data_IF_682722863062
#
_entry.id   IF_682722863062
#
_cell.length_a   1.000
_cell.length_b   1.000
_cell.length_c   1.000
_cell.angle_alpha   90.00
_cell.angle_beta   90.00
_cell.angle_gamma   90.00
#
_symmetry.space_group_name_H-M   'P 1'
#
loop_
_entity.id
_entity.type
_entity.pdbx_description
1 polymer ?
#
# COMPACT_ATOMS: atom_id res chain seq x y z
N UNK A 1 25.47 -4.47 -36.01
CA UNK A 1 26.03 -3.86 -34.75
C UNK A 1 24.89 -4.18 -33.25
N UNK A 2 25.00 -5.26 -32.76
CA UNK A 2 24.01 -5.25 -31.62
C UNK A 2 24.24 -4.59 -30.90
N UNK A 3 23.60 -3.73 -30.36
CA UNK A 3 23.73 -2.99 -29.47
C UNK A 3 23.82 -3.91 -27.99
N UNK A 4 24.91 -3.97 -27.28
CA UNK A 4 24.68 -4.32 -26.01
C UNK A 4 23.94 -3.59 -25.05
N UNK A 5 22.67 -4.05 -24.83
CA UNK A 5 21.40 -3.77 -23.97
C UNK A 5 22.66 -3.53 -22.21
N UNK A 6 22.96 -2.30 -22.07
CA UNK A 6 24.09 -2.10 -20.56
C UNK A 6 22.38 -2.82 -19.39
N UNK A 7 23.22 -3.57 -19.08
CA UNK A 7 22.31 -3.90 -17.76
C UNK A 7 21.59 -3.43 -17.30
N UNK A 8 20.39 -3.25 -16.76
CA UNK A 8 19.50 -2.82 -15.98
C UNK A 8 19.94 -2.56 -14.66
N UNK A 9 19.75 -0.81 -14.06
CA UNK A 9 20.35 -0.78 -12.50
C UNK A 9 20.18 -1.68 -11.75
N UNK A 10 18.48 -1.78 -12.11
CA UNK A 10 17.70 -2.70 -10.88
C UNK A 10 17.97 -4.23 -11.48
N UNK A 11 18.37 -4.95 -10.04
CA UNK A 11 18.38 -6.51 -9.76
C UNK A 11 16.74 -7.32 -9.41
N UNK A 12 16.02 -7.34 -10.51
CA UNK A 12 14.63 -7.25 -10.14
C UNK A 12 14.70 -8.89 -9.39
N UNK A 13 13.97 -9.10 -8.80
CA UNK A 13 13.48 -10.96 -8.31
C UNK A 13 12.57 -11.28 -9.55
N UNK A 14 12.52 -12.57 -9.75
CA UNK A 14 11.73 -13.53 -10.52
C UNK A 14 10.92 -13.49 -10.51
N UNK A 15 10.74 -14.50 -8.95
CA UNK A 15 9.67 -14.16 -8.48
C UNK A 15 8.38 -13.48 -8.67
N UNK A 16 8.47 -11.91 -8.56
CA UNK A 16 8.03 -10.81 -9.01
C UNK A 16 7.01 -10.82 -9.81
N UNK A 17 7.35 -11.65 -10.78
CA UNK A 17 6.71 -11.76 -12.18
C UNK A 17 5.26 -12.37 -12.17
N UNK A 18 5.59 -13.45 -11.72
CA UNK A 18 4.13 -14.82 -11.06
C UNK A 18 3.42 -13.69 -10.53
N UNK A 19 3.40 -13.93 -9.46
CA UNK A 19 2.32 -12.60 -7.90
C UNK A 19 1.90 -11.28 -8.95
N UNK A 20 3.11 -10.73 -10.15
CA UNK A 20 2.24 -9.29 -10.51
C UNK A 20 1.44 -10.40 -11.61
N UNK A 21 1.40 -11.07 -12.07
CA UNK A 21 0.46 -11.89 -13.25
C UNK A 21 -0.70 -11.94 -12.21
N UNK A 22 -1.32 -11.96 -11.13
CA UNK A 22 -2.20 -12.20 -10.01
C UNK A 22 -2.71 -10.98 -10.33
N UNK A 23 -2.66 -9.69 -10.32
CA UNK A 23 -2.94 -8.42 -10.44
C UNK A 23 -4.03 -8.80 -11.73
N UNK A 24 -3.27 -8.55 -13.05
CA UNK A 24 -3.86 -8.82 -14.47
C UNK A 24 -4.82 -9.66 -14.17
N UNK A 25 -5.13 -10.82 -13.69
CA UNK A 25 -6.05 -11.68 -13.34
C UNK A 25 -7.30 -11.17 -12.34
N UNK A 26 -7.02 -10.55 -12.07
CA UNK A 26 -7.85 -9.43 -10.82
C UNK A 26 -8.43 -8.89 -11.83
N UNK A 27 -8.61 -8.30 -12.84
CA UNK A 27 -9.12 -7.24 -13.24
C UNK A 27 -9.84 -8.06 -14.07
N UNK A 28 -9.24 -9.12 -15.46
CA UNK A 28 -9.84 -10.06 -16.23
C UNK A 28 -10.66 -10.64 -15.71
N UNK A 29 -10.80 -11.32 -14.32
CA UNK A 29 -11.51 -12.27 -13.58
C UNK A 29 -12.83 -11.15 -13.50
N UNK A 30 -13.03 -9.81 -12.72
CA UNK A 30 -13.88 -9.21 -12.75
C UNK A 30 -14.46 -8.61 -14.73
N UNK A 31 -14.00 -8.43 -15.39
CA UNK A 31 -14.84 -8.60 -16.45
C UNK A 31 -15.65 -10.08 -16.88
N UNK A 32 -14.75 -10.50 -16.66
CA UNK A 32 -15.91 -12.35 -17.10
C UNK A 32 -16.85 -12.16 -16.08
N UNK A 33 -16.75 -11.65 -14.85
CA UNK A 33 -17.72 -12.03 -13.76
C UNK A 33 -19.18 -11.03 -14.05
N UNK A 34 -18.71 -9.97 -14.72
CA UNK A 34 -19.54 -9.16 -15.40
C UNK A 34 -20.44 -9.43 -16.76
N UNK A 35 -19.50 -10.27 -17.51
CA UNK A 35 -20.28 -10.94 -19.02
C UNK A 35 -21.07 -12.13 -18.20
N UNK A 36 -20.68 -12.91 -17.25
CA UNK A 36 -21.52 -13.98 -17.18
C UNK A 36 -22.72 -13.92 -15.99
N UNK A 37 -22.57 -11.67 -15.87
CA UNK A 37 -23.81 -11.55 -15.01
C UNK A 37 -23.97 -11.65 -13.60
N UNK A 38 -22.19 -11.98 -13.38
CA UNK A 38 -22.16 -11.96 -11.85
C UNK A 38 -21.66 -10.80 -11.16
N UNK A 39 -22.32 -10.61 -9.47
CA UNK A 39 -22.30 -9.07 -8.79
C UNK A 39 -20.71 -8.79 -9.13
N UNK A 40 -20.25 -7.32 -9.80
CA UNK A 40 -19.06 -6.79 -9.67
C UNK A 40 -18.84 -5.94 -8.35
N UNK A 41 -18.00 -5.65 -7.35
CA UNK A 41 -17.75 -4.44 -6.43
C UNK A 41 -16.44 -3.78 -7.03
N UNK A 42 -16.92 -2.55 -7.18
CA UNK A 42 -15.89 -1.41 -7.57
C UNK A 42 -15.24 -1.38 -5.45
N UNK A 43 -14.29 -1.35 -4.91
CA UNK A 43 -14.01 -1.21 -3.77
C UNK A 43 -12.57 -0.26 -3.09
N UNK A 44 -13.16 0.39 -2.37
CA UNK A 44 -12.06 1.27 -1.70
C UNK A 44 -11.11 0.62 -0.95
N UNK A 45 -9.86 0.42 -1.29
CA UNK A 45 -8.55 -0.20 -0.62
C UNK A 45 -8.57 0.35 1.00
N UNK A 46 -9.09 -0.74 1.98
CA UNK A 46 -9.48 -0.66 3.59
C UNK A 46 -9.70 -2.14 3.69
N UNK A 47 -9.59 -2.77 5.18
CA UNK A 47 -9.16 -3.64 5.76
C UNK A 47 -10.28 -4.79 6.00
N UNK A 48 -11.81 -4.43 5.17
CA UNK A 48 -13.06 -5.46 5.77
C UNK A 48 -14.07 -6.23 5.41
N UNK A 49 -13.70 -4.99 3.85
CA UNK A 49 -14.66 -5.69 2.65
C UNK A 49 -14.45 -6.80 1.87
N UNK A 50 -13.12 -6.64 1.66
CA UNK A 50 -13.06 -7.58 0.37
C UNK A 50 -13.01 -9.36 0.75
N UNK A 51 -12.76 -9.55 1.94
CA UNK A 51 -12.64 -10.95 2.44
C UNK A 51 -14.07 -11.60 2.65
N UNK A 52 -15.20 -9.96 2.93
CA UNK A 52 -16.54 -10.67 3.23
C UNK A 52 -17.57 -10.63 1.83
N UNK A 53 -17.01 -10.01 0.67
CA UNK A 53 -17.54 -9.81 -0.50
C UNK A 53 -17.33 -11.02 -1.24
N UNK A 54 -15.66 -11.50 -1.19
CA UNK A 54 -15.16 -12.67 -1.64
C UNK A 54 -16.37 -14.24 -1.16
N UNK A 55 -16.71 -13.90 0.13
CA UNK A 55 -17.46 -14.91 0.62
C UNK A 55 -19.30 -15.04 0.53
N UNK A 56 -19.48 -13.85 -0.06
CA UNK A 56 -20.59 -13.70 -0.89
C UNK A 56 -21.06 -13.74 -2.55
N UNK A 57 -19.49 -14.11 -2.72
CA UNK A 57 -19.16 -14.63 -3.96
C UNK A 57 -19.17 -13.40 -4.97
N UNK A 58 -18.94 -12.54 -4.15
CA UNK A 58 -18.81 -11.00 -5.19
C UNK A 58 -17.57 -10.76 -5.96
N UNK A 59 -16.90 -10.53 -7.22
CA UNK A 59 -15.89 -10.07 -7.97
C UNK A 59 -15.75 -8.93 -7.34
N UNK A 60 -14.59 -8.62 -6.88
CA UNK A 60 -13.79 -7.19 -6.25
C UNK A 60 -12.90 -6.70 -7.03
N UNK A 61 -13.08 -5.54 -7.54
CA UNK A 61 -11.92 -4.53 -8.43
C UNK A 61 -11.92 -3.38 -7.84
N UNK A 62 -10.47 -2.43 -7.63
CA UNK A 62 -10.31 -1.53 -6.84
C UNK A 62 -9.62 -0.32 -7.95
N UNK A 63 -10.77 0.77 -7.50
CA UNK A 63 -10.50 1.83 -8.86
C UNK A 63 -9.09 3.04 -8.22
N UNK A 64 -8.86 2.78 -6.79
CA UNK A 64 -7.47 3.26 -6.48
C UNK A 64 -6.12 2.40 -6.96
N UNK A 65 -6.54 1.02 -6.92
CA UNK A 65 -5.50 0.85 -7.56
C UNK A 65 -5.01 0.56 -9.27
N UNK A 66 -6.39 0.67 -9.78
CA UNK A 66 -6.58 0.81 -11.45
C UNK A 66 -5.81 1.83 -11.74
N UNK A 67 -5.97 3.44 -11.01
CA UNK A 67 -5.39 4.24 -11.53
C UNK A 67 -4.27 4.06 -11.17
N UNK A 68 -3.44 3.74 -10.16
CA UNK A 68 -1.87 3.48 -10.03
C UNK A 68 -1.82 2.24 -11.33
N UNK A 69 -2.16 1.40 -11.82
CA UNK A 69 -1.84 0.86 -12.99
C UNK A 69 -1.93 1.74 -14.54
N UNK A 70 -3.11 2.53 -14.14
CA UNK A 70 -3.03 3.83 -15.60
C UNK A 70 -2.10 4.29 -15.48
N UNK A 71 -1.85 5.16 -14.02
CA UNK A 71 -0.45 5.75 -14.54
C UNK A 71 1.11 5.50 -14.73
N UNK A 72 0.83 3.92 -14.09
CA UNK A 72 2.47 2.93 -14.46
C UNK A 72 2.78 3.01 -15.99
N UNK A 73 1.67 2.79 -16.97
CA UNK A 73 1.03 2.38 -17.82
C UNK A 73 1.43 3.72 -18.75
N UNK A 74 1.02 4.63 -18.60
CA UNK A 74 0.73 6.11 -19.05
C UNK A 74 -0.29 6.42 -19.79
N UNK A 75 -1.36 6.20 -19.31
CA UNK A 75 -2.74 6.10 -19.24
C UNK A 75 -3.89 6.44 -18.79
N UNK A 76 -3.28 7.06 -17.83
CA UNK A 76 -4.00 8.07 -16.70
C UNK A 76 -4.48 9.71 -16.79
N UNK A 77 -3.37 10.24 -17.89
CA UNK A 77 -3.61 11.68 -18.49
C UNK A 77 -5.30 11.76 -19.36
N UNK A 78 -5.52 10.63 -20.38
CA UNK A 78 -6.66 11.25 -20.28
C UNK A 78 -8.03 10.76 -19.56
N UNK A 79 -7.79 10.35 -18.65
CA UNK A 79 -8.94 9.97 -17.72
C UNK A 79 -8.77 10.90 -17.00
N UNK A 80 -7.79 11.96 -16.59
CA UNK A 80 -7.54 13.16 -15.45
C UNK A 80 -8.30 13.98 -15.93
N UNK A 81 -8.05 14.30 -17.27
CA UNK A 81 -8.83 15.40 -18.24
C UNK A 81 -10.00 15.02 -18.85
N UNK A 82 -10.85 14.00 -19.08
CA UNK A 82 -12.01 13.72 -18.43
C UNK A 82 -12.94 14.11 -17.31
N UNK A 83 -12.41 13.83 -16.10
CA UNK A 83 -12.74 14.40 -14.94
C UNK A 83 -12.73 15.70 -14.63
N UNK A 84 -11.38 16.43 -15.07
CA UNK A 84 -11.67 18.05 -15.21
C UNK A 84 -12.67 18.63 -16.00
N UNK A 85 -12.90 18.16 -17.52
CA UNK A 85 -14.43 18.08 -17.82
C UNK A 85 -15.02 18.27 -17.01
N UNK A 86 -15.58 17.22 -16.57
CA UNK A 86 -16.58 16.90 -15.59
C UNK A 86 -16.84 18.02 -14.17
N UNK A 87 -15.34 19.26 -14.16
CA UNK A 87 -15.35 20.17 -13.27
C UNK A 87 -14.60 19.27 -11.93
N UNK A 88 -13.77 18.11 -11.55
CA UNK A 88 -13.30 18.05 -10.97
C UNK A 88 -11.68 18.52 -11.41
N UNK A 89 -11.53 19.42 -10.26
CA UNK A 89 -10.33 20.04 -10.51
C UNK A 89 -9.23 19.39 -10.40
N UNK A 90 -8.08 20.36 -11.07
CA UNK A 90 -6.37 19.32 -10.77
C UNK A 90 -6.09 18.96 -9.25
N UNK A 91 -6.56 20.09 -8.25
CA UNK A 91 -5.79 19.62 -7.18
C UNK A 91 -6.18 18.68 -6.03
N UNK A 92 -7.11 18.29 -6.71
CA UNK A 92 -8.15 16.78 -6.09
C UNK A 92 -6.97 15.42 -6.25
N UNK A 93 -7.09 14.69 -5.23
CA UNK A 93 -6.42 13.17 -5.39
C UNK A 93 -6.77 12.99 -7.17
N UNK A 94 -5.54 12.62 -7.28
CA UNK A 94 -4.84 12.02 -8.44
C UNK A 94 -5.85 10.63 -8.88
N UNK A 95 -5.81 9.50 -7.72
CA UNK A 95 -7.12 8.53 -7.57
C UNK A 95 -8.42 8.62 -8.03
N UNK A 96 -8.24 9.94 -7.28
CA UNK A 96 -10.18 10.22 -7.61
C UNK A 96 -10.42 11.13 -8.62
N UNK A 97 -9.46 11.06 -9.58
CA UNK A 97 -9.47 12.17 -10.53
C UNK A 97 -9.61 10.94 -11.86
N UNK A 98 -8.69 10.35 -11.49
CA UNK A 98 -8.79 9.45 -13.19
C UNK A 98 -9.66 8.09 -12.85
N UNK A 99 -10.14 7.90 -11.62
CA UNK A 99 -11.27 7.01 -12.04
C UNK A 99 -12.83 7.71 -11.84
N UNK A 100 -13.01 8.92 -11.64
CA UNK A 100 -14.26 9.18 -12.30
C UNK A 100 -14.19 9.78 -13.63
N UNK A 101 -12.66 10.24 -14.42
CA UNK A 101 -12.80 10.04 -15.54
C UNK A 101 -12.97 9.14 -16.43
N UNK A 102 -12.47 8.23 -15.48
CA UNK A 102 -12.67 6.31 -16.36
C UNK A 102 -14.27 6.27 -16.34
N UNK A 103 -15.18 6.78 -15.17
CA UNK A 103 -16.39 6.31 -14.91
C UNK A 103 -17.27 7.35 -15.70
N UNK A 104 -16.79 8.23 -16.05
CA UNK A 104 -17.39 9.45 -16.77
C UNK A 104 -17.36 9.10 -18.52
N UNK A 105 -16.03 8.22 -18.56
CA UNK A 105 -15.39 7.69 -19.79
C UNK A 105 -16.47 6.57 -20.43
N UNK A 106 -16.79 5.62 -19.05
CA UNK A 106 -17.76 4.78 -19.50
C UNK A 106 -19.21 5.07 -19.72
N UNK A 107 -19.65 6.42 -19.65
CA UNK A 107 -20.91 6.84 -19.49
C UNK A 107 -20.71 7.00 -21.04
N UNK A 108 -19.71 7.83 -21.35
CA UNK A 108 -19.58 8.36 -22.91
C UNK A 108 -19.83 6.84 -23.94
N UNK A 109 -19.63 5.83 -23.50
CA UNK A 109 -19.58 4.82 -24.27
C UNK A 109 -20.98 3.56 -23.75
N UNK A 110 -22.22 4.22 -23.07
CA UNK A 110 -22.74 3.22 -23.08
C UNK A 110 -22.67 2.17 -22.17
N UNK A 111 -21.93 2.67 -20.76
CA UNK A 111 -21.61 1.83 -19.95
C UNK A 111 -20.77 0.90 -20.53
N UNK A 112 -19.94 0.60 -21.49
CA UNK A 112 -18.64 -0.28 -22.03
C UNK A 112 -17.07 0.47 -21.33
N UNK A 113 -16.22 -0.92 -21.20
CA UNK A 113 -15.17 -0.44 -20.87
C UNK A 113 -14.31 0.51 -21.99
N UNK A 114 -13.39 1.69 -21.53
CA UNK A 114 -12.80 2.42 -22.18
C UNK A 114 -11.59 1.80 -23.23
N UNK A 115 -11.77 1.59 -24.66
CA UNK A 115 -11.00 0.98 -25.30
C UNK A 115 -9.91 1.02 -25.00
N UNK A 116 -9.20 2.28 -24.67
CA UNK A 116 -8.19 2.71 -24.04
C UNK A 116 -7.45 2.49 -22.59
N UNK A 117 -8.56 1.72 -21.84
CA UNK A 117 -7.98 0.96 -20.94
C UNK A 117 -7.13 -0.24 -20.56
N UNK A 118 -6.15 -0.02 -19.85
CA UNK A 118 -5.24 -1.23 -19.90
C UNK A 118 -5.58 -1.87 -18.92
N UNK A 119 -5.04 -3.50 -19.16
CA UNK A 119 -5.45 -4.67 -18.26
C UNK A 119 -6.85 -5.03 -18.19
N UNK A 120 -7.54 -4.70 -19.44
CA UNK A 120 -8.70 -5.52 -19.97
C UNK A 120 -9.79 -4.51 -19.18
N UNK A 121 -9.26 -3.56 -18.22
CA UNK A 121 -10.56 -2.45 -17.71
C UNK A 121 -11.27 -2.92 -16.15
N UNK A 122 -11.85 -2.25 -15.79
CA UNK A 122 -13.10 -2.36 -14.54
C UNK A 122 -14.43 -2.26 -15.71
N UNK A 123 -15.58 -3.59 -15.61
CA UNK A 123 -16.29 -3.26 -16.17
C UNK A 123 -17.64 -2.44 -14.98
N UNK A 124 -18.87 -2.12 -15.32
CA UNK A 124 -19.57 -1.85 -14.75
C UNK A 124 -20.39 -2.26 -13.05
N UNK A 125 -20.22 -1.26 -12.39
CA UNK A 125 -20.03 -1.69 -10.88
C UNK A 125 -21.82 -2.46 -10.40
N UNK A 126 -21.65 -3.14 -9.49
CA UNK A 126 -23.02 -3.60 -9.27
C UNK A 126 -23.61 -3.18 -8.00
N UNK A 127 -21.56 -2.57 -7.20
CA UNK A 127 -22.52 -2.09 -6.02
C UNK A 127 -20.86 -0.91 -5.91
N UNK A 128 -21.18 -0.28 -5.06
CA UNK A 128 -19.77 0.11 -4.55
C UNK A 128 -19.46 -0.04 -3.51
N UNK A 129 -18.30 -0.14 -2.24
CA UNK A 129 -17.97 0.08 -1.18
C UNK A 129 -16.93 0.74 -0.36
N UNK A 130 -17.17 2.45 -0.66
CA UNK A 130 -16.23 3.31 0.18
C UNK A 130 -16.12 2.75 1.07
N UNK A 131 -15.14 3.63 2.05
CA UNK A 131 -14.41 3.81 3.28
C UNK A 131 -14.09 5.31 3.42
N UNK A 132 -14.28 6.04 4.91
CA UNK A 132 -14.03 7.04 5.08
C UNK A 132 -12.36 7.26 6.22
N UNK A 133 -12.11 5.77 6.22
CA UNK A 133 -10.50 5.50 7.10
C UNK A 133 -9.47 5.79 6.35
N UNK A 134 -8.56 6.76 6.29
CA UNK A 134 -7.60 6.97 5.96
C UNK A 134 -7.55 8.32 5.68
N UNK A 135 -8.42 8.78 4.05
CA UNK A 135 -8.67 10.48 4.41
C UNK A 135 -10.37 10.70 3.97
N UNK A 136 -10.22 11.59 3.95
CA UNK A 136 -11.58 12.46 3.57
C UNK A 136 -12.17 12.45 1.89
N UNK A 137 -10.97 12.31 1.30
CA UNK A 137 -11.41 12.40 -0.56
C UNK A 137 -12.46 11.00 -0.97
N UNK A 138 -12.09 10.46 0.05
CA UNK A 138 -12.43 8.70 -0.28
C UNK A 138 -13.95 8.34 -0.19
N UNK A 139 -14.13 9.27 0.75
CA UNK A 139 -15.76 9.08 0.89
C UNK A 139 -16.19 9.92 -0.32
N UNK A 140 -16.23 11.51 -0.72
CA UNK A 140 -16.81 11.63 -1.47
C UNK A 140 -16.86 11.33 -2.90
N UNK A 141 -15.54 10.83 -3.04
CA UNK A 141 -15.12 9.97 -4.47
C UNK A 141 -16.09 9.27 -4.73
N UNK A 142 -16.40 7.97 -3.55
CA UNK A 142 -17.58 6.98 -4.02
C UNK A 142 -18.95 7.32 -4.46
N UNK A 143 -19.27 8.26 -3.11
CA UNK A 143 -20.18 8.94 -3.37
C UNK A 143 -20.83 9.58 -5.00
N UNK A 144 -19.90 9.99 -5.60
CA UNK A 144 -19.93 10.47 -6.99
C UNK A 144 -19.67 9.39 -7.92
N UNK A 145 -18.94 8.06 -7.93
CA UNK A 145 -19.05 7.12 -8.69
C UNK A 145 -20.38 6.26 -8.68
N UNK A 146 -21.25 6.69 -7.72
CA UNK A 146 -22.44 6.39 -7.74
C UNK A 146 -23.78 6.46 -8.38
N UNK A 147 -23.01 7.84 -8.53
CA UNK A 147 -23.94 8.71 -9.18
C UNK A 147 -23.83 8.04 -11.29
N UNK A 148 -22.86 7.86 -11.60
CA UNK A 148 -22.64 7.45 -12.95
C UNK A 148 -23.41 6.35 -13.37
N UNK A 149 -23.17 5.35 -12.11
CA UNK A 149 -23.59 4.13 -12.63
C UNK A 149 -24.99 3.50 -11.71
N UNK A 150 -25.32 4.44 -11.40
CA UNK A 150 -27.00 4.10 -10.67
C UNK A 150 -26.60 2.95 -9.50
N UNK A 151 -25.45 3.16 -8.87
CA UNK A 151 -25.54 1.78 -7.87
C UNK A 151 -25.00 2.01 -6.43
N UNK A 152 -25.18 1.23 -5.73
CA UNK A 152 -26.01 1.66 -4.44
C UNK A 152 -24.14 1.60 -4.17
N UNK A 153 -24.05 2.28 -2.92
CA UNK A 153 -22.58 3.03 -1.79
C UNK A 153 -23.49 3.02 -0.60
N UNK A 154 -21.95 1.56 -0.44
CA UNK A 154 -21.89 1.08 1.12
C UNK A 154 -20.73 1.98 1.33
N UNK A 155 -21.47 2.64 2.80
CA UNK A 155 -19.64 3.35 3.35
C UNK A 155 -19.08 2.64 4.64
N UNK A 156 -17.78 1.67 4.53
CA UNK A 156 -17.57 1.29 5.88
C UNK A 156 -17.01 2.51 6.73
N UNK A 157 -17.26 2.36 7.92
CA UNK A 157 -16.33 3.26 9.07
C UNK A 157 -15.99 2.60 9.85
N UNK A 158 -14.03 3.17 9.90
CA UNK A 158 -13.58 2.60 10.80
C UNK A 158 -13.27 3.58 12.04
N UNK A 159 -13.08 3.06 13.58
CA UNK A 159 -12.68 4.16 14.22
C UNK A 159 -10.92 4.74 14.59
N UNK A 160 -11.00 5.58 14.76
CA UNK A 160 -9.50 6.33 14.16
C UNK A 160 -9.94 7.14 16.18
N UNK A 161 -9.44 6.92 17.04
CA UNK A 161 -9.34 7.08 17.71
C UNK A 161 -8.15 8.25 18.28
N UNK A 162 -7.60 9.16 19.08
CA UNK A 162 -6.47 9.84 19.19
C UNK A 162 -5.47 8.78 19.46
N UNK A 163 -4.34 9.32 19.37
CA UNK A 163 -3.48 8.14 19.62
C UNK A 163 -3.18 7.94 21.49
N UNK A 164 -3.63 8.84 22.22
CA UNK A 164 -3.79 8.45 24.20
C UNK A 164 -4.68 7.30 24.25
N UNK A 165 -5.89 7.77 23.21
CA UNK A 165 -7.36 6.84 23.50
C UNK A 165 -7.47 5.46 23.04
N UNK A 166 -6.27 5.26 21.61
CA UNK A 166 -5.35 4.52 21.47
C UNK A 166 -5.14 3.40 22.68
N UNK A 167 -4.33 3.73 23.56
CA UNK A 167 -3.95 2.72 24.75
C UNK A 167 -5.20 2.05 25.81
N UNK A 168 -5.83 2.89 25.33
CA UNK A 168 -7.17 2.25 26.53
C UNK A 168 -7.86 1.38 26.36
N UNK A 169 -7.53 0.43 26.51
CA UNK A 169 -8.62 -1.19 26.91
C UNK A 169 -9.95 -1.12 26.33
N UNK A 170 -10.91 0.14 27.34
CA UNK A 170 -12.02 0.48 27.10
C UNK A 170 -12.43 0.87 25.87
N UNK A 171 -11.28 1.67 25.02
CA UNK A 171 -11.81 1.83 23.72
C UNK A 171 -10.94 1.05 22.68
N UNK A 172 -10.43 0.40 22.95
CA UNK A 172 -10.44 -1.20 22.24
C UNK A 172 -11.36 -1.31 21.83
N UNK A 173 -12.21 -2.28 23.35
CA UNK A 173 -13.27 -3.11 23.34
C UNK A 173 -14.88 -2.24 22.47
N UNK A 174 -14.57 -1.20 23.25
CA UNK A 174 -15.50 -0.24 22.42
C UNK A 174 -15.39 -0.21 20.93
N UNK A 175 -14.26 -0.02 20.03
CA UNK A 175 -14.17 -0.01 18.88
C UNK A 175 -14.61 -1.54 18.03
N UNK A 176 -13.70 -2.72 18.79
CA UNK A 176 -14.45 -3.87 18.78
C UNK A 176 -15.42 -4.42 17.82
N UNK A 177 -16.66 -3.74 19.29
CA UNK A 177 -17.88 -3.98 19.04
C UNK A 177 -18.77 -3.25 17.82
N UNK A 178 -18.03 -1.90 18.19
CA UNK A 178 -18.72 -0.75 16.94
C UNK A 178 -18.52 -1.52 15.28
N UNK A 179 -16.79 -1.79 15.65
CA UNK A 179 -16.83 -2.75 13.98
C UNK A 179 -17.53 -4.31 13.73
N UNK A 180 -17.86 -4.82 14.50
CA UNK A 180 -18.55 -6.03 14.99
C UNK A 180 -20.13 -5.96 14.15
N UNK A 181 -20.78 -4.59 14.69
CA UNK A 181 -22.28 -4.37 14.73
C UNK A 181 -22.14 -3.31 12.76
N UNK A 182 -21.12 -2.73 12.70
CA UNK A 182 -20.84 -2.46 11.24
C UNK A 182 -20.60 -3.00 10.27
N UNK A 183 -20.20 -4.19 10.45
CA UNK A 183 -19.76 -5.44 9.19
C UNK A 183 -21.25 -6.22 9.47
N UNK A 184 -21.73 -6.59 10.74
CA UNK A 184 -22.97 -7.09 10.27
C UNK A 184 -24.05 -6.73 9.78
N UNK A 185 -24.04 -5.36 9.86
CA UNK A 185 -25.22 -4.86 9.19
C UNK A 185 -24.74 -4.72 7.47
N UNK A 186 -23.68 -4.15 6.94
CA UNK A 186 -23.28 -4.48 5.80
C UNK A 186 -23.03 -6.18 5.07
N UNK A 187 -23.07 -7.25 6.07
CA UNK A 187 -23.23 -8.67 5.65
C UNK A 187 -25.10 -8.61 5.56
N UNK A 188 -25.69 -8.08 6.60
CA UNK A 188 -26.91 -8.05 5.85
C UNK A 188 -27.71 -7.28 4.63
N UNK A 189 -27.01 -6.02 4.44
CA UNK A 189 -27.02 -5.27 3.34
C UNK A 189 -27.03 -6.00 2.19
N UNK A 190 -26.00 -6.92 2.32
CA UNK A 190 -25.26 -7.88 0.46
C UNK A 190 -26.50 -8.95 1.01
N UNK A 191 -26.77 -9.61 1.78
CA UNK A 191 -27.67 -10.64 1.82
C UNK A 191 -29.35 -10.14 1.14
N UNK A 192 -29.76 -9.03 1.66
CA UNK A 192 -30.80 -8.26 0.63
C UNK A 192 -30.25 -8.45 -0.37
N UNK A 193 -29.15 -7.67 -1.06
CA UNK A 193 -29.27 -7.28 -2.28
C UNK A 193 -28.58 -8.43 -3.00
N UNK A 194 -28.05 -9.25 -2.97
CA UNK A 194 -27.77 -10.50 -3.84
C UNK A 194 -28.66 -11.52 -3.37
N UNK A 195 -29.48 -11.79 -2.67
CA UNK A 195 -30.44 -12.67 -2.14
C UNK A 195 -29.69 -13.44 -1.66
N UNK A 196 -28.68 -13.82 -0.87
CA UNK A 196 -27.99 -15.04 -0.53
C UNK A 196 -27.46 -14.94 0.70
N UNK A 197 -26.89 -15.87 1.10
CA UNK A 197 -26.54 -15.84 2.59
C UNK A 197 -25.23 -16.38 2.95
N UNK A 198 -24.34 -15.50 3.85
CA UNK A 198 -23.08 -14.87 4.06
C UNK A 198 -22.25 -16.43 4.27
N UNK A 199 -21.26 -16.98 3.29
CA UNK A 199 -20.28 -18.18 3.69
C UNK A 199 -19.80 -17.46 4.64
N UNK A 200 -19.56 -18.18 6.19
CA UNK A 200 -18.85 -17.78 7.45
C UNK A 200 -17.65 -18.66 7.40
N UNK A 201 -17.83 -19.93 6.56
CA UNK A 201 -16.34 -20.82 6.57
C UNK A 201 -15.43 -20.42 5.74
N UNK A 202 -15.79 -19.74 4.68
CA UNK A 202 -14.94 -18.71 3.18
C UNK A 202 -14.71 -17.89 4.02
N UNK A 203 -15.24 -17.08 4.93
CA UNK A 203 -14.33 -15.53 5.59
C UNK A 203 -13.66 -16.04 6.22
N UNK A 204 -13.51 -17.39 7.51
CA UNK A 204 -12.40 -17.84 8.34
C UNK A 204 -11.44 -18.36 7.40
N UNK A 205 -11.60 -19.01 6.49
CA UNK A 205 -10.55 -19.64 5.14
C UNK A 205 -9.70 -18.36 4.29
N UNK A 206 -10.53 -17.44 3.90
CA UNK A 206 -9.87 -16.13 3.95
C UNK A 206 -8.83 -15.18 4.72
N UNK A 207 -9.61 -15.21 5.78
CA UNK A 207 -8.85 -14.94 6.98
C UNK A 207 -7.50 -15.06 7.55
N UNK A 208 -7.43 -16.75 7.71
CA UNK A 208 -6.10 -17.57 7.70
C UNK A 208 -5.26 -16.96 6.81
N UNK A 209 -5.40 -17.49 5.48
CA UNK A 209 -4.56 -16.87 4.07
C UNK A 209 -3.83 -15.78 3.71
N UNK A 210 -4.71 -14.94 4.57
CA UNK A 210 -4.14 -13.23 5.01
C UNK A 210 -3.12 -13.29 5.73
N UNK A 211 -3.36 -14.26 7.19
CA UNK A 211 -1.79 -13.77 8.27
C UNK A 211 -0.86 -14.75 7.69
N UNK A 212 -0.73 -15.67 6.58
CA UNK A 212 -0.09 -16.16 6.02
C UNK A 212 1.40 -15.55 5.37
N UNK A 213 -0.05 -14.91 4.38
CA UNK A 213 0.53 -13.86 3.26
C UNK A 213 1.67 -12.71 3.69
N UNK A 214 0.94 -12.25 4.98
CA UNK A 214 1.52 -11.23 5.71
C UNK A 214 2.29 -11.73 6.76
N UNK A 215 2.44 -12.98 6.69
CA UNK A 215 3.93 -13.72 7.55
C UNK A 215 4.95 -13.55 7.12
N UNK A 216 4.92 -14.34 5.65
CA UNK A 216 5.71 -14.26 4.67
C UNK A 216 6.63 -12.85 3.76
N UNK A 217 5.52 -12.05 4.18
CA UNK A 217 6.25 -10.31 3.86
C UNK A 217 6.54 -9.72 4.59
N UNK A 218 6.82 -9.93 6.03
CA UNK A 218 6.91 -9.77 7.33
C UNK A 218 8.73 -10.30 7.31
N UNK A 219 8.69 -11.25 7.06
CA UNK A 219 9.69 -12.12 6.92
C UNK A 219 10.61 -11.79 5.99
N UNK A 220 10.36 -11.69 4.68
CA UNK A 220 10.79 -11.32 3.41
C UNK A 220 11.63 -9.74 4.00
N UNK A 221 10.54 -9.06 4.44
CA UNK A 221 11.04 -7.60 5.37
C UNK A 221 12.61 -7.60 5.97
N UNK A 222 12.29 -8.83 7.11
CA UNK A 222 13.82 -8.86 7.77
C UNK A 222 14.75 -9.21 6.90
N UNK A 223 14.64 -9.97 6.14
CA UNK A 223 15.59 -10.30 5.28
C UNK A 223 16.18 -9.14 4.32
N UNK A 224 15.87 -8.14 3.84
CA UNK A 224 16.09 -6.81 3.85
C UNK A 224 17.28 -5.93 4.47
N UNK A 225 16.80 -6.33 5.69
CA UNK A 225 17.99 -5.77 6.60
C UNK A 225 19.49 -6.28 6.27
N UNK A 226 19.59 -7.14 5.24
CA UNK A 226 20.61 -7.39 4.97
C UNK A 226 21.87 -6.70 4.57
N UNK A 227 23.47 -6.84 4.45
CA UNK A 227 24.35 -6.04 3.68
C UNK A 227 25.16 -6.81 2.66
N UNK A 228 24.95 -6.65 1.25
CA UNK A 228 24.01 -5.84 0.89
C UNK A 228 22.29 -5.67 0.75
N UNK A 229 21.53 -4.75 0.53
CA UNK A 229 20.29 -4.85 0.37
C UNK A 229 19.77 -6.16 -0.59
N UNK A 230 19.19 -7.48 -0.21
CA UNK A 230 18.70 -8.16 -1.63
C UNK A 230 17.71 -8.09 -2.26
N UNK A 231 17.01 -6.94 -2.17
CA UNK A 231 15.94 -6.52 -2.84
C UNK A 231 15.30 -5.26 -2.47
N UNK A 232 15.03 -4.24 -3.76
CA UNK A 232 14.99 -3.18 -3.86
C UNK A 232 12.89 -2.96 -3.76
N UNK A 233 12.78 -1.38 -3.12
CA UNK A 233 11.57 -1.24 -3.02
C UNK A 233 10.81 -1.18 -3.96
N UNK A 234 11.20 -1.27 -5.05
CA UNK A 234 10.17 -1.32 -6.67
C UNK A 234 9.91 -2.72 -6.77
N UNK A 235 10.29 -3.99 -6.43
CA UNK A 235 9.89 -5.13 -6.58
C UNK A 235 8.66 -5.80 -5.13
N UNK A 236 8.91 -4.64 -4.44
CA UNK A 236 7.62 -4.83 -3.08
C UNK A 236 6.62 -4.19 -3.50
N UNK A 237 6.71 -3.28 -4.33
CA UNK A 237 5.20 -2.05 -5.05
C UNK A 237 4.87 -2.98 -6.00
N UNK A 238 5.66 -3.69 -6.44
CA UNK A 238 5.23 -4.26 -8.03
C UNK A 238 4.47 -5.36 -7.37
N UNK A 239 4.41 -6.20 -5.98
CA UNK A 239 3.79 -7.30 -5.50
C UNK A 239 2.88 -7.13 -4.43
N UNK A 240 2.95 -6.09 -4.39
CA UNK A 240 1.65 -5.46 -3.20
C UNK A 240 0.38 -5.46 -3.69
N UNK A 241 0.03 -5.54 -4.46
CA UNK A 241 -1.55 -5.65 -5.12
C UNK A 241 -1.47 -6.95 -5.09
N UNK A 242 -0.94 -8.06 -5.32
CA UNK A 242 -1.46 -9.09 -5.31
C UNK A 242 -1.98 -9.84 -3.72
N UNK A 243 -0.44 -9.13 -2.74
CA UNK A 243 -1.11 -9.71 -1.59
C UNK A 243 -1.99 -8.93 -0.90
N UNK A 244 -2.28 -7.61 -1.15
CA UNK A 244 -3.44 -6.98 -0.58
C UNK A 244 -5.00 -7.16 -1.25
N UNK A 245 -4.77 -7.51 -2.41
CA UNK A 245 -6.13 -7.48 -2.97
C UNK A 245 -6.61 -8.67 -3.34
N UNK A 246 -5.72 -9.37 -4.13
CA UNK A 246 -5.78 -10.62 -4.65
C UNK A 246 -5.99 -11.88 -3.60
N UNK A 247 -5.44 -11.60 -2.49
CA UNK A 247 -5.04 -12.57 -1.41
C UNK A 247 -5.81 -12.95 -1.11
N UNK A 248 -7.18 -11.98 -0.52
CA UNK A 248 -8.74 -12.58 0.01
C UNK A 248 -9.31 -13.33 -0.91
N UNK A 249 -9.00 -13.39 -2.50
CA UNK A 249 -10.16 -13.99 -3.22
C UNK A 249 -9.09 -15.78 -3.30
N UNK A 250 -7.79 -15.64 -3.35
CA UNK A 250 -7.21 -16.50 -3.77
C UNK A 250 -5.88 -16.74 -2.55
N UNK A 251 -6.12 -17.32 -1.68
CA UNK A 251 -4.81 -16.96 -0.49
C UNK A 251 -3.78 -18.06 -0.85
N UNK A 252 -4.33 -19.30 -1.63
CA UNK A 252 -3.00 -20.44 -1.84
C UNK A 252 -1.99 -20.13 -2.82
N UNK A 253 -2.41 -19.28 -4.06
CA UNK A 253 -1.85 -18.81 -5.12
C UNK A 253 -0.92 -17.67 -4.17
N UNK A 254 -1.52 -17.02 -4.10
CA UNK A 254 -0.48 -15.95 -3.01
C UNK A 254 0.48 -15.78 -2.59
N UNK A 255 0.06 -17.27 -1.62
CA UNK A 255 1.48 -17.72 -0.26
C UNK A 255 2.33 -18.20 -1.12
N UNK A 256 2.43 -19.16 -2.27
CA UNK A 256 2.83 -19.41 -3.00
C UNK A 256 3.69 -18.98 -3.45
N UNK A 257 3.02 -17.61 -4.26
CA UNK A 257 3.97 -16.79 -5.10
C UNK A 257 4.80 -15.94 -3.96
N UNK A 258 4.78 -15.57 -2.64
CA UNK A 258 5.26 -14.99 -1.66
C UNK A 258 6.26 -16.26 -1.11
N UNK A 259 6.46 -17.31 -1.08
CA UNK A 259 7.23 -18.53 -0.53
C UNK A 259 8.06 -18.36 -1.51
N UNK A 260 8.09 -18.37 -3.01
CA UNK A 260 9.24 -17.91 -4.17
C UNK A 260 10.10 -16.89 -3.89
N UNK A 261 9.32 -15.82 -3.28
CA UNK A 261 9.75 -14.54 -3.50
C UNK A 261 10.82 -14.57 -2.05
N UNK A 262 9.84 -15.43 -1.11
CA UNK A 262 10.95 -15.86 0.32
C UNK A 262 12.20 -16.60 0.04
N UNK A 263 11.76 -17.25 -0.57
CA UNK A 263 13.32 -18.48 -0.92
C UNK A 263 14.24 -17.49 -1.57
N UNK A 264 13.93 -17.04 -2.89
CA UNK A 264 14.94 -15.93 -3.70
C UNK A 264 15.67 -15.23 -3.27
N UNK A 265 14.82 -14.17 -2.17
CA UNK A 265 15.62 -12.94 -1.24
C UNK A 265 16.42 -13.94 -0.73
N UNK A 266 16.12 -14.84 0.37
CA UNK A 266 17.12 -15.68 1.28
C UNK A 266 18.42 -16.02 0.21
N UNK A 267 18.04 -16.88 -0.70
CA UNK A 267 19.03 -17.02 -1.61
C UNK A 267 20.46 -16.03 -2.08
N UNK A 268 19.62 -14.90 -2.36
CA UNK A 268 20.25 -13.51 -2.40
C UNK A 268 21.01 -13.10 -1.10
N UNK A 269 20.70 -13.35 -0.37
CA UNK A 269 21.19 -12.65 1.23
C UNK A 269 21.86 -13.95 1.12
N UNK A 270 22.27 -15.09 1.22
CA UNK A 270 23.74 -16.02 1.58
C UNK A 270 24.67 -15.84 0.24
N UNK A 271 23.84 -15.22 -0.96
CA UNK A 271 24.99 -14.85 -2.07
C UNK A 271 25.96 -13.55 -1.98
N UNK A 272 25.12 -12.88 -0.78
CA UNK A 272 25.79 -11.84 -1.08
C UNK A 272 24.70 -10.50 -2.14
N UNK A 273 24.02 -10.89 -2.90
CA UNK A 273 23.49 -10.35 -4.08
C UNK A 273 22.72 -9.30 -3.55
N UNK A 274 22.80 -7.91 -4.55
CA UNK A 274 22.36 -6.52 -3.89
C UNK A 274 20.91 -6.49 -4.93
N UNK A 275 20.09 -6.07 -4.36
CA UNK A 275 18.71 -5.74 -5.37
C UNK A 275 18.58 -4.50 -6.51
N UNK A 276 20.07 -4.29 -6.57
CA UNK A 276 20.42 -3.36 -7.96
C UNK A 276 22.26 -3.77 -8.18
N UNK A 277 21.85 -3.55 -9.26
CA UNK A 277 23.26 -4.40 -10.20
C UNK A 277 24.53 -3.17 -10.29
N UNK A 278 24.43 -2.21 -9.17
CA UNK A 278 25.69 -1.62 -9.02
C UNK A 278 25.95 -1.88 -7.29
N UNK A 279 27.24 -1.34 -6.99
CA UNK A 279 27.81 -1.44 -5.80
C UNK A 279 26.82 -0.83 -4.62
N UNK A 280 26.39 -0.88 -3.60
CA UNK A 280 25.34 -0.12 -2.74
C UNK A 280 26.23 0.84 -2.26
N UNK A 281 26.00 2.13 -3.04
CA UNK A 281 26.37 3.23 -2.33
C UNK A 281 26.03 4.00 -1.11
N UNK A 282 24.45 3.96 -1.25
CA UNK A 282 24.06 4.67 -0.24
C UNK A 282 22.39 3.56 0.29
N UNK A 283 22.16 3.38 1.21
CA UNK A 283 21.34 2.64 1.75
C UNK A 283 19.60 3.63 2.05
N UNK A 284 18.37 3.35 1.12
CA UNK A 284 17.86 4.29 1.41
C UNK A 284 16.42 3.78 1.75
N UNK A 285 15.93 4.79 2.54
CA UNK A 285 14.34 5.06 2.77
C UNK A 285 13.60 5.78 1.56
N UNK A 286 12.55 5.17 1.65
CA UNK A 286 11.14 5.89 0.79
C UNK A 286 9.63 6.23 1.80
N UNK A 287 9.11 7.24 1.96
CA UNK A 287 8.52 7.68 2.97
C UNK A 287 7.59 8.28 1.87
N UNK A 288 6.36 8.07 1.81
CA UNK A 288 5.10 8.64 1.36
C UNK A 288 4.86 7.47 0.31
N UNK A 289 3.99 7.47 -0.39
CA UNK A 289 3.38 6.76 -1.75
C UNK A 289 3.71 6.98 -3.32
N UNK A 290 4.21 5.59 -3.14
CA UNK A 290 4.77 6.07 -4.91
C UNK A 290 4.33 6.59 -5.96
N UNK A 291 5.17 7.25 -6.52
CA UNK A 291 5.02 8.10 -7.82
C UNK A 291 4.98 7.06 -9.13
N UNK A 292 3.20 6.79 -9.17
CA UNK A 292 3.54 5.51 -10.16
C UNK A 292 3.60 5.73 -11.46
N UNK A 293 3.28 6.69 -12.22
CA UNK A 293 3.93 7.30 -13.63
C UNK A 293 5.48 7.33 -13.83
N UNK A 294 6.15 7.84 -12.61
CA UNK A 294 7.25 7.54 -13.10
C UNK A 294 8.17 6.98 -12.04
N UNK A 295 8.13 5.48 -12.04
CA UNK A 295 8.69 4.84 -11.06
C UNK A 295 10.12 3.96 -11.92
N UNK A 296 10.71 4.86 -12.80
CA UNK A 296 11.88 4.82 -13.85
C UNK A 296 12.70 5.65 -13.33
N UNK A 297 12.18 6.63 -12.38
CA UNK A 297 13.17 7.64 -11.69
C UNK A 297 13.86 6.87 -10.51
N UNK A 298 13.24 6.28 -9.87
CA UNK A 298 13.95 4.87 -8.87
C UNK A 298 15.16 4.33 -9.55
N UNK A 299 14.87 3.75 -10.74
CA UNK A 299 15.91 2.77 -11.83
C UNK A 299 17.46 4.26 -12.08
N UNK A 300 16.77 5.18 -12.30
CA UNK A 300 17.92 6.41 -12.50
C UNK A 300 19.03 6.58 -10.82
N UNK A 301 18.32 6.60 -9.92
CA UNK A 301 18.93 6.67 -8.77
C UNK A 301 19.55 5.32 -8.45
N UNK A 302 19.06 3.81 -8.49
CA UNK A 302 19.97 2.57 -8.66
C UNK A 302 20.81 2.79 -9.33
N UNK A 303 21.17 3.49 -10.82
CA UNK A 303 22.30 3.78 -11.77
C UNK A 303 23.24 4.45 -10.55
N UNK A 304 23.14 5.25 -9.45
CA UNK A 304 24.03 5.85 -8.35
C UNK A 304 24.55 4.90 -7.76
N UNK A 305 24.27 3.96 -7.18
CA UNK A 305 23.64 2.76 -6.41
C UNK A 305 23.32 3.38 -4.59
N UNK A 306 22.03 3.97 -5.68
CA UNK A 306 20.94 4.12 -4.51
C UNK A 306 20.36 2.37 -4.30
N UNK A 307 20.23 2.18 -3.25
CA UNK A 307 19.44 1.14 -3.12
C UNK A 307 18.12 1.30 -1.93
N UNK A 308 17.12 1.56 -2.41
CA UNK A 308 15.73 1.43 -1.34
C UNK A 308 15.82 -0.20 -0.79
N UNK A 309 15.68 0.30 0.28
CA UNK A 309 16.09 -0.87 1.47
C UNK A 309 14.37 -1.37 1.96
N UNK A 310 13.97 -0.10 2.13
CA UNK A 310 12.55 -0.15 3.56
C UNK A 310 11.75 0.93 2.63
N UNK A 311 10.53 0.58 3.03
CA UNK A 311 9.38 1.87 2.49
C UNK A 311 8.55 1.98 3.36
N UNK A 312 7.19 3.12 3.22
CA UNK A 312 6.49 3.33 4.71
C UNK A 312 5.11 2.61 4.06
N UNK A 313 4.91 2.89 2.45
CA UNK A 313 3.86 2.83 1.99
C UNK A 313 3.42 1.14 1.81
N UNK A 314 2.66 0.66 2.12
CA UNK A 314 1.82 -1.00 2.11
C UNK A 314 3.27 -1.95 2.82
N UNK A 315 3.98 -1.42 3.77
CA UNK A 315 4.57 -2.56 4.59
C UNK A 315 3.77 -3.48 4.93
N UNK A 316 4.53 -4.34 5.81
CA UNK A 316 3.37 -5.24 6.06
C UNK A 316 3.31 -5.34 7.46
N UNK A 317 2.56 -5.41 8.21
CA UNK A 317 2.79 -5.75 9.63
C UNK A 317 2.94 -7.22 11.01
N UNK A 318 3.76 -7.41 11.36
CA UNK A 318 4.28 -8.67 11.75
C UNK A 318 2.98 -9.26 11.97
N UNK A 319 2.98 -10.13 11.85
CA UNK A 319 1.67 -11.41 11.62
C UNK A 319 1.12 -11.77 13.61
N UNK A 320 -0.22 -11.78 13.13
CA UNK A 320 -0.72 -11.95 14.25
C UNK A 320 -1.16 -13.53 14.91
N UNK A 321 -0.47 -14.34 15.99
CA UNK A 321 -0.71 -15.10 16.69
C UNK A 321 -1.74 -14.85 17.40
N UNK A 322 -3.00 -15.07 17.75
CA UNK A 322 -4.18 -14.75 18.54
C UNK A 322 -5.19 -15.75 18.66
N UNK A 323 -4.86 -16.63 20.08
CA UNK A 323 -6.39 -17.60 20.28
C UNK A 323 -7.44 -16.76 19.89
N UNK A 324 -8.35 -17.07 19.66
CA UNK A 324 -9.66 -17.53 18.96
C UNK A 324 -10.54 -17.65 19.38
N UNK A 325 -10.40 -18.74 19.54
CA UNK A 325 -11.36 -20.36 20.20
C UNK A 325 -12.17 -19.94 21.11
N UNK A 326 -11.61 -19.12 21.57
CA UNK A 326 -13.06 -18.65 22.91
C UNK A 326 -14.33 -17.85 22.68
N UNK A 327 -13.63 -17.39 21.62
CA UNK A 327 -15.23 -16.46 20.57
C UNK A 327 -15.80 -17.47 19.61
N UNK A 328 -17.44 -17.59 20.29
CA UNK A 328 -18.40 -18.37 19.39
C UNK A 328 -18.71 -17.79 18.30
N UNK A 329 -18.66 -16.19 18.10
CA UNK A 329 -19.29 -15.42 16.67
C UNK A 329 -18.06 -15.46 15.78
N UNK A 330 -18.29 -15.68 14.78
CA UNK A 330 -17.19 -15.76 13.46
C UNK A 330 -16.83 -14.19 13.30
N UNK A 331 -17.69 -13.43 12.89
CA UNK A 331 -17.71 -12.06 12.61
C UNK A 331 -16.91 -11.13 13.87
N UNK A 332 -16.62 -11.65 15.22
CA UNK A 332 -16.13 -11.20 16.32
C UNK A 332 -14.23 -11.74 16.31
N UNK A 333 -14.32 -12.65 15.81
CA UNK A 333 -13.00 -13.25 15.35
C UNK A 333 -12.52 -12.85 14.38
N UNK A 334 -13.47 -12.50 13.28
CA UNK A 334 -12.49 -11.60 11.76
C UNK A 334 -12.10 -10.33 12.58
N UNK A 335 -12.86 -9.30 13.35
CA UNK A 335 -12.56 -8.62 13.69
C UNK A 335 -11.36 -8.19 14.15
N UNK A 336 -11.28 -9.21 15.61
CA UNK A 336 -10.34 -9.05 16.43
C UNK A 336 -8.91 -9.88 15.78
N UNK A 337 -9.05 -10.38 14.68
CA UNK A 337 -7.68 -11.00 14.47
C UNK A 337 -7.37 -9.55 13.60
N UNK A 338 -8.03 -8.62 13.25
CA UNK A 338 -7.37 -7.61 12.36
C UNK A 338 -7.22 -6.15 13.13
N UNK A 339 -8.51 -5.62 13.96
CA UNK A 339 -8.12 -4.69 15.05
C UNK A 339 -6.87 -4.89 16.06
N UNK A 340 -6.61 -3.80 15.84
CA UNK A 340 -5.33 -3.80 16.94
C UNK A 340 -5.58 -2.72 17.63
N UNK A 341 -4.57 -2.78 19.04
CA UNK A 341 -5.16 -1.49 19.83
C UNK A 341 -3.65 -1.07 19.62
N UNK A 342 -3.09 -0.29 20.38
CA UNK A 342 -1.85 0.55 19.73
C UNK A 342 -0.72 -0.57 20.48
N UNK A 343 -1.41 -0.44 22.26
CA UNK A 343 -0.39 -1.68 22.89
C UNK A 343 0.16 -2.94 22.00
N UNK A 344 -1.42 -3.44 21.73
CA UNK A 344 -0.81 -4.84 20.91
C UNK A 344 0.17 -4.76 19.83
N UNK A 345 0.14 -3.31 18.89
CA UNK A 345 0.45 -3.27 18.07
C UNK A 345 2.34 -3.22 18.32
N UNK A 346 2.43 -2.21 19.71
CA UNK A 346 3.54 -2.37 19.86
C UNK A 346 4.33 -3.58 20.54
N UNK A 347 3.68 -4.33 21.05
CA UNK A 347 4.16 -5.60 21.54
C UNK A 347 4.56 -6.65 20.46
N UNK A 348 3.84 -6.28 19.53
CA UNK A 348 4.28 -7.12 18.46
C UNK A 348 5.14 -7.31 17.29
N UNK A 349 4.97 -6.07 17.40
CA UNK A 349 6.50 -5.20 16.39
C UNK A 349 7.83 -4.82 16.94
N UNK A 350 7.92 -4.87 18.54
CA UNK A 350 9.45 -4.28 19.05
C UNK A 350 9.53 -5.80 20.25
N UNK A 351 10.73 -4.99 20.58
CA UNK A 351 11.60 -6.37 22.02
C UNK A 351 10.26 -5.33 23.29
N UNK A 352 10.69 -5.91 24.29
CA UNK A 352 9.87 -5.53 25.63
C UNK A 352 10.29 -4.56 25.79
N UNK A 353 11.44 -4.83 25.73
CA UNK A 353 12.86 -2.88 26.47
C UNK A 353 12.55 -1.83 25.63
N UNK A 354 11.92 -1.81 24.66
CA UNK A 354 11.54 -1.12 23.32
C UNK A 354 10.26 -0.39 22.93
N UNK A 355 9.12 -1.24 23.71
CA UNK A 355 7.86 -0.77 23.80
C UNK A 355 7.83 0.99 24.47
N UNK A 356 8.04 0.38 25.79
CA UNK A 356 7.73 1.75 26.08
C UNK A 356 8.70 2.56 26.24
N UNK A 357 9.62 2.83 24.79
CA UNK A 357 10.61 4.15 24.29
C UNK A 357 9.63 4.62 23.37
N UNK A 358 9.39 2.92 21.83
CA UNK A 358 8.50 3.83 21.28
C UNK A 358 6.96 4.44 21.48
N UNK A 359 6.30 4.19 22.52
CA UNK A 359 5.23 4.31 23.05
C UNK A 359 5.51 5.76 23.70
N UNK A 360 6.49 6.33 24.10
CA UNK A 360 6.56 7.20 24.60
C UNK A 360 6.84 8.80 23.66
N UNK A 361 7.57 8.05 22.81
CA UNK A 361 7.76 8.55 21.07
C UNK A 361 6.70 9.14 20.53
N UNK A 362 5.70 7.98 20.04
CA UNK A 362 4.44 8.16 19.40
C UNK A 362 3.66 9.24 20.41
N UNK A 363 3.82 9.11 21.80
CA UNK A 363 3.01 10.23 22.40
C UNK A 363 3.67 11.60 22.06
N UNK A 364 4.08 11.76 22.81
CA UNK A 364 4.91 12.89 22.61
C UNK A 364 5.24 13.80 21.13
N UNK A 365 5.15 13.01 20.41
CA UNK A 365 5.23 13.29 18.55
C UNK A 365 3.99 13.65 17.66
N UNK A 366 3.45 12.85 18.46
CA UNK A 366 1.62 12.78 17.91
C UNK A 366 1.78 11.87 16.54
N UNK A 367 2.91 11.85 16.00
CA UNK A 367 3.81 10.98 14.59
C UNK A 367 3.40 9.65 15.08
N UNK A 368 2.52 8.80 13.89
CA UNK A 368 2.45 7.51 13.78
C UNK A 368 2.93 7.50 12.82
N UNK A 369 4.28 7.74 12.36
CA UNK A 369 4.80 7.46 11.24
C UNK A 369 5.10 6.05 10.60
N UNK A 370 4.52 5.76 9.48
CA UNK A 370 4.40 4.66 9.18
C UNK A 370 6.44 4.31 8.97
N UNK A 371 7.54 4.48 9.28
CA UNK A 371 8.55 4.83 9.07
C UNK A 371 9.20 5.57 10.38
N UNK A 372 9.26 4.63 11.29
CA UNK A 372 9.65 4.89 13.01
C UNK A 372 10.93 5.20 12.69
N UNK A 373 11.70 5.75 13.74
CA UNK A 373 13.11 6.10 13.74
C UNK A 373 14.11 4.27 13.90
N UNK A 374 13.35 3.39 14.65
CA UNK A 374 13.81 2.24 14.49
C UNK A 374 13.83 1.83 13.01
N UNK A 375 12.73 1.66 12.57
CA UNK A 375 13.12 1.23 10.86
C UNK A 375 14.03 1.70 10.19
N UNK A 376 14.61 3.40 10.82
CA UNK A 376 15.89 3.66 9.91
C UNK A 376 17.24 3.13 10.31
N UNK A 377 16.61 2.88 11.76
CA UNK A 377 18.58 2.34 12.49
C UNK A 377 18.20 0.70 12.33
N UNK A 378 17.47 0.17 11.91
CA UNK A 378 17.60 -1.33 11.69
C UNK A 378 17.88 -1.69 10.17
N UNK A 379 17.57 -0.90 9.44
CA UNK A 379 17.78 -0.98 8.43
C UNK A 379 19.04 -0.23 7.44
N UNK A 380 19.81 0.29 8.82
CA UNK A 380 21.08 1.65 8.70
C UNK A 380 20.64 1.98 7.40
N UNK A 381 20.05 2.71 7.54
CA UNK A 381 19.66 3.94 6.19
C UNK A 381 20.56 5.30 6.30
N UNK A 382 21.17 5.44 5.19
CA UNK A 382 21.93 7.04 4.95
C UNK A 382 21.00 7.78 4.66
N UNK A 383 19.94 7.65 4.06
CA UNK A 383 19.04 9.05 3.64
C UNK A 383 17.78 8.52 3.50
N UNK A 384 16.78 9.37 4.05
CA UNK A 384 15.43 8.97 3.43
C UNK A 384 14.58 9.75 2.29
N UNK A 385 14.09 9.33 1.44
CA UNK A 385 13.31 10.27 0.53
C UNK A 385 12.13 10.15 0.76
N UNK A 386 11.50 12.02 1.17
CA UNK A 386 10.15 12.12 1.58
C UNK A 386 9.55 12.61 0.31
N UNK A 387 8.49 11.83 -0.10
CA UNK A 387 7.55 12.01 -1.13
C UNK A 387 6.44 13.14 -0.89
N UNK A 388 6.66 14.20 -0.81
CA UNK A 388 5.01 15.16 -0.55
C UNK A 388 4.54 14.71 -2.18
N UNK A 389 3.04 14.50 -1.85
CA UNK A 389 1.92 14.72 -2.63
C UNK A 389 1.41 15.84 -2.27
N UNK A 390 0.99 16.59 -3.62
CA UNK A 390 0.84 18.16 -3.48
C UNK A 390 -1.16 17.81 -3.40
N UNK A 391 -1.68 16.75 -3.43
CA UNK A 391 -3.13 16.64 -3.95
C UNK A 391 -3.10 15.07 -2.45
N UNK A 392 -2.03 14.96 -1.66
CA UNK A 392 -2.66 14.05 -0.61
C UNK A 392 -2.23 14.47 0.61
N UNK A 393 -2.95 15.23 1.58
CA UNK A 393 -3.31 15.37 2.91
C UNK A 393 -2.49 14.35 3.91
N UNK A 394 -3.47 13.42 3.98
CA UNK A 394 -2.89 11.95 4.45
C UNK A 394 -1.25 11.74 5.05
N UNK A 395 -1.10 11.64 3.06
CA UNK A 395 0.24 11.17 3.62
C UNK A 395 1.43 12.42 3.45
N UNK A 396 1.19 13.60 3.22
CA UNK A 396 2.20 15.05 3.23
C UNK A 396 2.00 15.92 4.44
N UNK A 397 0.92 15.59 5.11
CA UNK A 397 0.79 16.19 6.26
C UNK A 397 1.85 15.57 7.51
N UNK A 398 2.58 16.15 8.16
CA UNK A 398 3.61 15.63 9.70
C UNK A 398 4.54 15.08 8.63
N UNK A 399 5.10 15.25 7.06
CA UNK A 399 6.31 15.03 7.00
C UNK A 399 7.56 15.64 7.68
N UNK A 400 7.43 16.92 7.63
CA UNK A 400 8.52 17.56 8.25
C UNK A 400 8.63 17.38 8.95
N UNK A 401 7.61 17.15 10.04
CA UNK A 401 8.32 16.42 11.63
C UNK A 401 8.89 15.65 12.00
N UNK A 402 8.58 14.38 10.64
CA UNK A 402 9.35 12.95 10.82
C UNK A 402 10.79 14.00 9.98
N UNK A 403 10.83 14.69 9.26
CA UNK A 403 12.16 14.84 8.53
C UNK A 403 13.01 15.52 10.03
N UNK A 404 12.54 16.50 10.27
CA UNK A 404 13.40 16.71 11.66
C UNK A 404 13.90 15.81 12.89
N UNK A 405 12.76 14.78 13.08
CA UNK A 405 13.19 13.29 14.04
C UNK A 405 14.21 13.03 13.78
N UNK A 406 14.31 12.11 12.43
CA UNK A 406 15.15 11.59 11.85
C UNK A 406 16.22 12.39 12.11
N UNK A 407 16.62 13.70 11.52
CA UNK A 407 18.22 14.34 11.53
C UNK A 407 18.43 14.74 12.91
N UNK A 408 17.45 14.84 13.70
CA UNK A 408 17.72 15.28 15.38
C UNK A 408 18.19 14.26 16.12
N UNK A 409 17.62 13.32 16.12
CA UNK A 409 17.61 11.75 16.68
C UNK A 409 18.84 10.79 15.86
N UNK A 410 18.95 10.67 14.52
CA UNK A 410 19.41 9.66 14.18
C UNK A 410 20.67 9.86 12.91
N UNK A 411 20.90 11.51 12.70
CA UNK A 411 21.98 12.01 11.95
C UNK A 411 21.61 11.89 10.54
N UNK A 412 20.43 10.99 10.32
CA UNK A 412 20.18 10.52 9.12
C UNK A 412 19.34 11.64 8.32
N UNK A 413 19.90 12.51 6.69
CA UNK A 413 19.05 13.46 6.51
C UNK A 413 18.34 12.94 5.20
N UNK A 414 17.27 13.65 4.86
CA UNK A 414 16.22 13.44 4.01
C UNK A 414 16.47 14.23 2.72
N UNK A 415 15.83 13.57 1.53
CA UNK A 415 15.51 14.65 0.25
C UNK A 415 14.04 14.67 0.26
N UNK A 416 13.69 15.80 0.37
CA UNK A 416 12.02 15.79 -0.26
C UNK A 416 12.21 16.08 -1.82
N UNK A 417 11.44 15.75 -2.21
CA UNK A 417 10.66 15.51 -3.51
C UNK A 417 8.64 15.58 -3.56
N UNK A 418 8.95 16.80 -4.77
CA UNK A 418 7.06 16.81 -4.51
C UNK A 418 6.67 16.44 -6.12
N UNK A 419 5.43 15.98 -5.71
CA UNK A 419 4.97 15.27 -7.01
C UNK A 419 3.75 15.26 -6.46
N UNK A 420 2.55 14.00 -7.39
CA UNK A 420 1.70 13.51 -6.98
C UNK A 420 1.64 11.88 -7.76
N UNK A 421 0.56 11.52 -6.64
CA UNK A 421 0.55 10.02 -7.07
C UNK A 421 0.20 9.42 -8.51
N UNK A 422 -0.56 9.88 -9.64
CA UNK A 422 -0.99 9.38 -10.41
C UNK A 422 -0.26 10.34 -11.65
N UNK A 423 -0.90 11.80 -11.38
CA UNK A 423 -0.35 13.03 -12.40
C UNK A 423 0.75 13.51 -12.55
N UNK A 424 1.67 12.95 -13.85
CA UNK A 424 2.81 13.09 -14.29
C UNK A 424 3.04 14.68 -14.47
N UNK A 425 1.89 15.25 -14.81
CA UNK A 425 2.44 16.88 -14.80
C UNK A 425 3.12 17.51 -13.76
N UNK A 426 2.45 16.84 -12.53
CA UNK A 426 3.10 17.52 -11.33
C UNK A 426 4.36 16.78 -10.51
N UNK A 427 5.00 15.81 -11.58
CA UNK A 427 6.48 16.29 -11.08
C UNK A 427 7.41 16.01 -12.13
N UNK A 428 8.92 16.91 -11.52
CA UNK A 428 9.78 17.18 -12.60
C UNK A 428 11.05 15.97 -11.97
N UNK A 429 11.40 14.96 -12.81
CA UNK A 429 12.42 14.33 -12.80
C UNK A 429 13.74 14.61 -12.68
N UNK A 430 13.82 15.59 -14.00
CA UNK A 430 15.57 16.11 -14.07
C UNK A 430 15.42 17.37 -12.41
N UNK A 431 14.66 17.74 -12.16
CA UNK A 431 15.18 19.17 -11.18
C UNK A 431 14.74 17.78 -9.70
N UNK A 432 14.32 16.61 -9.46
CA UNK A 432 14.58 15.77 -8.38
C UNK A 432 15.66 14.58 -8.54
N UNK A 433 16.27 14.92 -9.60
CA UNK A 433 17.46 14.19 -10.08
C UNK A 433 18.66 15.02 -9.82
N UNK A 434 18.90 16.25 -10.01
CA UNK A 434 19.66 17.39 -9.34
C UNK A 434 19.78 17.51 -8.23
N UNK A 435 18.52 17.31 -7.48
CA UNK A 435 18.49 17.35 -5.92
C UNK A 435 19.06 16.11 -5.40
N UNK A 436 18.78 15.24 -6.38
CA UNK A 436 19.65 13.72 -5.96
C UNK A 436 21.07 14.11 -5.68
N UNK A 437 21.52 14.24 -6.54
CA UNK A 437 22.84 14.53 -6.98
C UNK A 437 23.53 15.69 -5.78
N UNK A 438 22.95 16.38 -5.63
CA UNK A 438 23.33 17.46 -4.61
C UNK A 438 23.42 16.83 -3.02
N UNK A 439 22.66 15.57 -3.05
CA UNK A 439 21.81 15.34 -1.22
C UNK A 439 22.73 14.38 -1.29
N UNK A 440 23.63 13.34 -2.23
CA UNK A 440 24.46 12.81 -1.25
C UNK A 440 25.94 13.51 -0.88
N UNK A 441 26.24 14.47 -1.42
CA UNK A 441 27.55 15.45 -0.65
C UNK A 441 26.75 15.00 0.93
N UNK A 442 25.54 15.85 1.29
CA UNK A 442 24.88 15.81 2.23
C UNK A 442 24.94 14.07 3.51
N UNK A 443 24.15 13.72 2.50
CA UNK A 443 24.70 11.85 3.37
C UNK A 443 26.32 11.58 3.56
N UNK A 444 27.02 11.45 2.72
CA UNK A 444 28.73 11.34 3.13
C UNK A 444 28.76 12.39 4.05
N UNK A 445 28.60 13.75 4.52
CA UNK A 445 28.71 14.65 5.13
C UNK A 445 28.49 13.91 6.77
N UNK A 446 26.62 13.46 6.69
CA UNK A 446 26.05 12.93 8.07
C UNK A 446 26.71 11.48 8.81
N UNK A 447 27.47 11.17 7.42
CA UNK A 447 28.05 8.92 7.58
C UNK A 447 29.06 9.74 8.62
N UNK A 448 29.98 10.59 8.35
CA UNK A 448 30.82 11.27 9.33
C UNK A 448 30.74 11.64 10.02
N UNK A 449 29.35 12.31 10.35
CA UNK A 449 28.79 12.94 11.98
C UNK A 449 28.45 11.67 12.52
N UNK A 450 27.78 10.96 12.12
CA UNK A 450 27.47 9.41 12.78
C UNK A 450 28.24 8.78 13.36
N UNK A 451 29.88 8.56 12.44
CA UNK A 451 30.94 7.86 12.95
C UNK A 451 31.52 8.99 14.13
N UNK A 452 31.32 10.15 14.28
CA UNK A 452 31.99 10.48 14.35
C UNK A 452 31.81 10.73 16.08
N UNK A 453 30.02 10.79 16.22
CA UNK A 453 29.11 10.49 17.29
C UNK A 453 29.51 8.87 17.68
N UNK A 454 30.39 8.07 17.11
CA UNK A 454 30.31 6.61 17.38
C UNK A 454 28.76 5.99 17.32
N UNK A 455 28.03 6.54 16.75
CA UNK A 455 26.57 5.88 15.83
C UNK A 455 26.82 4.05 15.41
N UNK A 456 26.26 3.25 15.43
CA UNK A 456 26.00 1.81 14.88
C UNK A 456 25.82 1.37 13.53
N UNK A 457 26.50 2.91 12.56
CA UNK A 457 26.70 2.48 10.98
C UNK A 457 26.82 3.64 10.43
#
# INVERSE_FOLDING_TARGET
MTQETKPRALNRLKSMYELRAEVDRMYEGGVEASEEGKPVAWVMLEGWSNAILNAMGVKTVFPENYSSLCAAQGMAEPFMERSEAEGWPSHLCGYARASVGYSARMVDLDGKIPPEAPGGGMPKPTLLVASGETCDARFKWFQSLGRFFDAPVWTLESPSPGIRERLSSETYERNVQFLIKELKAFVAFLENLLGKKMDWDMLEFTGGGTNEINRLRWEINELRKSRPGPMHTRDFWSVMTAALFRGAADPEVIIEGHQKMYDEVAERVEKGIAGINRPEKYRMAFEGLPPWHTLGFLDQLAERGWNFVIESAYRPMRPRTIDLSMYDDPMERYVRRRYRSLEESLQEEYEPDEVEIIRNEIIRDGISSRLGLKHISDYQVDGVVLHVLLTCRATSAGLNLLQRRILDVLKVPSLVIEGDIIDASAFNAAEALRKAEAFEETMDHYRKVRKELGMPW
#
